data_IF_972952624414
#
_entry.id   IF_972952624414
#
_cell.length_a   1.000
_cell.length_b   1.000
_cell.length_c   1.000
_cell.angle_alpha   90.00
_cell.angle_beta   90.00
_cell.angle_gamma   90.00
#
_symmetry.space_group_name_H-M   'P 1'
#
loop_
_entity.id
_entity.type
_entity.pdbx_description
1 polymer ?
#
# COMPACT_ATOMS: atom_id res chain seq x y z
N UNK A 1 7.24 -4.27 8.74
CA UNK A 1 7.32 -4.78 7.87
C UNK A 1 8.22 -3.48 7.01
N UNK A 2 6.91 -2.96 6.08
CA UNK A 2 7.52 -1.92 4.89
C UNK A 2 8.59 -0.75 5.42
N UNK A 3 8.57 -0.17 6.47
CA UNK A 3 9.57 0.75 7.36
C UNK A 3 11.29 -0.09 7.04
N UNK A 4 11.36 -1.37 7.95
CA UNK A 4 12.27 -2.50 8.12
C UNK A 4 12.90 -2.42 6.39
N UNK A 5 12.01 -2.68 5.14
CA UNK A 5 12.22 -2.76 3.71
C UNK A 5 12.78 -1.71 3.33
N UNK A 6 12.16 -0.45 3.58
CA UNK A 6 12.75 1.11 2.90
C UNK A 6 14.38 0.76 3.78
N UNK A 7 14.39 0.74 4.94
CA UNK A 7 15.66 0.96 5.62
C UNK A 7 17.03 0.04 4.86
N UNK A 8 16.58 -1.16 4.85
CA UNK A 8 17.59 -2.09 4.25
C UNK A 8 17.71 -1.51 2.67
N UNK A 9 16.47 -1.39 1.94
CA UNK A 9 17.41 -1.17 0.95
C UNK A 9 18.25 0.30 0.83
N UNK A 10 17.87 1.16 1.51
CA UNK A 10 18.49 2.76 1.76
C UNK A 10 20.27 1.96 1.68
N UNK A 11 20.25 1.17 2.83
CA UNK A 11 21.65 0.77 3.79
C UNK A 11 22.25 0.19 2.67
N UNK A 12 21.63 -1.32 2.25
CA UNK A 12 22.44 -2.14 0.73
C UNK A 12 22.94 -1.22 -0.06
N UNK A 13 22.20 -0.27 -0.80
CA UNK A 13 22.94 0.62 -2.05
C UNK A 13 23.53 1.70 -1.24
N UNK A 14 23.60 1.75 -0.22
CA UNK A 14 24.10 3.27 0.26
C UNK A 14 23.60 4.54 0.28
N UNK A 15 22.36 4.73 -0.04
CA UNK A 15 21.60 5.72 -0.73
C UNK A 15 21.49 6.43 0.79
N UNK A 16 22.14 8.16 0.20
CA UNK A 16 21.73 8.82 1.34
C UNK A 16 20.35 9.50 1.91
N UNK A 17 19.13 8.98 0.93
CA UNK A 17 17.62 8.52 0.60
C UNK A 17 16.72 8.14 0.40
N UNK A 18 15.61 7.61 0.52
CA UNK A 18 14.64 6.78 0.21
C UNK A 18 14.58 7.64 -1.05
N UNK A 19 14.36 7.02 -2.41
CA UNK A 19 13.47 7.47 -3.68
C UNK A 19 12.19 7.77 -2.90
N UNK A 20 11.66 9.18 -3.52
CA UNK A 20 10.51 9.43 -3.62
C UNK A 20 9.84 9.46 -2.36
N UNK A 21 10.59 9.92 -1.31
CA UNK A 21 10.66 10.08 0.40
C UNK A 21 9.39 10.43 0.35
N UNK A 22 8.49 11.48 0.38
CA UNK A 22 7.45 11.81 0.18
C UNK A 22 6.21 10.93 -0.60
N UNK A 23 6.31 10.68 -1.30
CA UNK A 23 5.27 9.07 -2.19
C UNK A 23 5.71 8.06 -1.20
N UNK A 24 6.67 7.57 -0.57
CA UNK A 24 6.36 6.78 0.56
C UNK A 24 5.95 6.95 1.86
N UNK A 25 5.40 8.57 1.95
CA UNK A 25 4.70 8.54 3.04
C UNK A 25 3.24 9.00 2.88
N UNK A 26 2.84 9.67 1.76
CA UNK A 26 1.81 9.57 1.50
C UNK A 26 1.25 8.45 0.95
N UNK A 27 2.11 7.25 0.56
CA UNK A 27 1.77 6.06 0.48
C UNK A 27 1.55 5.22 1.27
N UNK A 28 1.73 5.75 2.81
CA UNK A 28 1.98 4.77 4.17
C UNK A 28 -0.09 5.48 4.89
N UNK A 29 0.89 6.72 4.65
CA UNK A 29 -0.91 7.50 5.20
C UNK A 29 -2.37 7.20 4.42
N UNK A 30 -1.96 6.67 3.21
CA UNK A 30 -3.40 6.68 2.27
C UNK A 30 -3.56 4.87 2.43
N UNK A 31 -3.05 4.16 3.07
CA UNK A 31 -2.75 2.59 2.99
C UNK A 31 -3.42 2.68 4.76
N UNK A 32 -3.30 3.77 5.65
CA UNK A 32 -3.76 3.55 6.95
C UNK A 32 -5.31 4.13 6.41
N UNK A 33 -5.19 4.95 5.98
CA UNK A 33 -7.26 5.61 5.86
C UNK A 33 -7.74 4.66 5.21
N UNK A 34 -7.09 4.24 4.00
CA UNK A 34 -7.94 3.26 2.79
C UNK A 34 -8.68 2.06 3.93
N UNK A 35 -7.48 1.37 4.82
CA UNK A 35 -7.04 0.03 5.24
C UNK A 35 -8.54 0.68 6.34
N UNK A 36 -9.06 1.68 6.95
CA UNK A 36 -10.32 1.40 8.24
C UNK A 36 -11.66 1.28 7.62
N UNK A 37 -11.67 1.40 6.26
CA UNK A 37 -12.39 1.15 5.21
C UNK A 37 -12.96 0.15 4.29
N UNK A 38 -12.16 -1.25 4.39
CA UNK A 38 -12.32 -2.33 3.55
C UNK A 38 -12.85 -3.55 4.19
N UNK A 39 -12.83 -3.07 5.72
CA UNK A 39 -12.79 -4.56 6.45
C UNK A 39 -14.05 -5.78 6.04
N UNK A 40 -15.17 -5.51 5.48
CA UNK A 40 -16.47 -6.04 4.65
C UNK A 40 -15.87 -6.55 3.77
N UNK A 41 -14.44 -6.89 2.96
CA UNK A 41 -14.21 -8.06 1.75
C UNK A 41 -14.09 -9.01 2.53
N UNK A 42 -13.60 -9.41 3.90
CA UNK A 42 -13.34 -11.07 4.51
C UNK A 42 -15.13 -11.05 4.64
N UNK A 43 -16.34 -10.85 4.45
CA UNK A 43 -17.57 -10.73 4.52
C UNK A 43 -18.27 -10.86 3.21
N UNK A 44 -17.36 -11.00 1.92
CA UNK A 44 -18.04 -11.23 1.02
C UNK A 44 -19.59 -12.36 0.60
N UNK A 45 -19.48 -13.46 1.74
CA UNK A 45 -20.28 -14.55 1.54
C UNK A 45 -21.32 -14.60 2.34
N UNK A 46 -21.47 -13.29 3.41
CA UNK A 46 -22.37 -13.22 4.31
C UNK A 46 -23.51 -12.21 3.52
N UNK A 47 -24.09 -12.32 2.47
CA UNK A 47 -25.22 -12.14 1.79
C UNK A 47 -25.06 -10.59 1.76
N UNK A 48 -24.13 -9.80 1.74
CA UNK A 48 -23.90 -8.24 1.06
C UNK A 48 -24.96 -8.20 -0.45
N UNK A 49 -25.48 -7.39 0.14
CA UNK A 49 -25.82 -6.89 -1.73
C UNK A 49 -24.92 -6.64 -2.77
N UNK A 50 -25.65 -6.47 -3.87
CA UNK A 50 -24.06 -6.32 -5.41
C UNK A 50 -23.59 -4.78 -5.00
N UNK A 51 -24.68 -3.63 -4.52
CA UNK A 51 -23.74 -2.34 -4.51
C UNK A 51 -22.70 -2.29 -2.94
N UNK A 52 -22.45 -2.66 -2.08
CA UNK A 52 -22.06 -2.75 -1.36
C UNK A 52 -20.74 -4.22 -1.43
N UNK A 53 -21.09 -4.71 -1.96
CA UNK A 53 -19.95 -5.99 -2.51
C UNK A 53 -19.05 -5.23 -3.30
N UNK A 54 -19.69 -4.53 -4.67
CA UNK A 54 -18.62 -4.16 -5.24
C UNK A 54 -18.10 -3.12 -5.18
N UNK A 55 -18.45 -2.26 -4.21
CA UNK A 55 -17.66 -0.58 -3.41
C UNK A 55 -16.90 -1.15 -2.51
N UNK A 56 -17.00 -2.20 -1.53
CA UNK A 56 -15.73 -3.40 -0.77
C UNK A 56 -14.42 -3.85 -1.75
N UNK A 57 -15.19 -4.32 -2.48
CA UNK A 57 -14.31 -4.67 -3.63
C UNK A 57 -13.43 -3.66 -4.50
N UNK A 58 -14.18 -2.85 -4.75
CA UNK A 58 -13.29 -1.47 -5.57
C UNK A 58 -12.12 -1.02 -4.72
N UNK A 59 -12.84 -0.66 -3.71
CA UNK A 59 -11.70 0.14 -2.61
C UNK A 59 -10.70 -0.99 -2.14
N UNK A 60 -10.90 -2.03 -1.82
CA UNK A 60 -9.99 -3.23 -1.87
C UNK A 60 -8.44 -3.05 -2.59
N UNK A 61 -9.34 -3.11 -3.92
CA UNK A 61 -8.46 -2.84 -5.13
C UNK A 61 -7.12 -1.21 -4.96
N UNK A 62 -8.25 -0.22 -5.07
CA UNK A 62 -7.58 0.77 -4.63
C UNK A 62 -6.17 0.50 -3.73
N UNK A 63 -5.98 -0.07 -2.62
CA UNK A 63 -4.89 -0.23 -2.16
C UNK A 63 -3.31 -0.87 -2.47
N UNK A 64 -4.06 -1.06 -3.44
CA UNK A 64 -2.98 -2.14 -4.89
C UNK A 64 -2.17 -0.74 -5.08
N UNK A 65 -2.44 0.75 -5.08
CA UNK A 65 -1.69 1.94 -5.66
C UNK A 65 -0.62 2.41 -4.68
N UNK A 66 -1.00 2.61 -3.31
CA UNK A 66 0.07 3.17 -2.47
C UNK A 66 0.84 1.49 -2.02
N UNK A 67 0.38 0.54 -2.25
CA UNK A 67 1.41 -0.52 -1.97
C UNK A 67 2.45 -0.82 -3.33
N UNK A 68 2.03 -0.63 -4.70
CA UNK A 68 2.83 -0.26 -5.46
C UNK A 68 3.86 0.65 -5.83
N UNK A 69 3.61 1.87 -5.15
CA UNK A 69 4.30 3.14 -4.98
C UNK A 69 5.47 3.01 -4.09
N UNK A 70 5.58 1.72 -3.23
CA UNK A 70 6.34 1.50 -1.94
C UNK A 70 7.17 0.29 -2.70
N UNK A 71 6.20 -0.81 -3.20
CA UNK A 71 7.29 -1.84 -4.07
C UNK A 71 7.98 -1.24 -5.06
N UNK A 72 7.69 -0.03 -6.01
CA UNK A 72 8.96 0.35 -7.23
C UNK A 72 9.18 0.85 -6.76
N UNK A 73 8.79 1.73 -5.71
CA UNK A 73 10.36 2.76 -5.26
C UNK A 73 11.59 2.05 -4.37
N UNK A 74 11.36 0.67 -3.96
CA UNK A 74 12.40 -0.37 -3.53
C UNK A 74 12.82 -1.13 -4.54
N UNK A 75 12.40 -1.18 -5.60
CA UNK A 75 12.95 -1.30 -6.83
C UNK A 75 14.00 -0.65 -7.89
N UNK A 76 13.20 0.44 -7.40
CA UNK A 76 14.58 1.67 -8.41
C UNK A 76 15.63 1.47 -7.26
N UNK A 77 15.33 1.47 -6.34
CA UNK A 77 16.61 2.13 -5.00
C UNK A 77 17.26 0.65 -5.02
N UNK A 78 17.29 -0.30 -5.53
CA UNK A 78 17.88 -1.82 -5.63
C UNK A 78 18.76 -1.99 -6.85
N UNK A 79 17.94 -0.84 -7.94
CA UNK A 79 18.41 -1.17 -9.38
C UNK A 79 19.78 -0.43 -9.83
#
# INVERSE_FOLDING_TARGET
GFGAISHICMTVTNNDSLFGYFGIVFASASIVGLGSIVWAHHMFMVGLDVKTAVFFSSVTMVISVPTGIKVFSWLYMLA
#
